data_IF_354073156572
#
_entry.id   IF_354073156572
#
_cell.length_a   1.000
_cell.length_b   1.000
_cell.length_c   1.000
_cell.angle_alpha   90.00
_cell.angle_beta   90.00
_cell.angle_gamma   90.00
#
_symmetry.space_group_name_H-M   'P 1'
#
loop_
_entity.id
_entity.type
_entity.pdbx_description
1 polymer ?
#
# COMPACT_ATOMS: atom_id res chain seq x y z
N UNK A 1 36.65 -32.28 46.86
CA UNK A 1 37.75 -32.50 46.68
C UNK A 1 37.90 -32.38 45.45
N UNK A 2 39.05 -31.62 44.89
CA UNK A 2 39.57 -31.16 43.48
C UNK A 2 40.34 -32.54 43.28
N UNK A 3 41.11 -32.02 42.04
CA UNK A 3 41.43 -31.29 41.48
C UNK A 3 42.21 -32.11 39.60
N UNK A 4 41.81 -30.71 38.75
CA UNK A 4 42.50 -30.69 37.63
C UNK A 4 43.62 -31.43 37.04
N UNK A 5 44.06 -31.69 35.93
CA UNK A 5 45.74 -31.51 35.22
C UNK A 5 45.19 -31.21 33.45
N UNK A 6 45.83 -30.15 33.33
CA UNK A 6 46.38 -29.11 31.90
C UNK A 6 47.32 -30.20 31.54
N UNK A 7 47.71 -30.73 30.13
CA UNK A 7 49.07 -30.71 29.46
C UNK A 7 48.79 -29.89 28.31
N UNK A 8 49.49 -29.66 27.26
CA UNK A 8 50.03 -28.96 26.39
C UNK A 8 51.37 -29.97 26.63
N UNK A 9 51.64 -29.85 25.04
CA UNK A 9 52.67 -29.72 24.64
C UNK A 9 52.94 -29.55 23.06
N UNK A 10 53.47 -28.36 22.92
CA UNK A 10 54.75 -28.38 22.25
C UNK A 10 54.31 -28.63 20.36
N UNK A 11 54.69 -27.93 19.02
CA UNK A 11 55.64 -27.08 18.23
C UNK A 11 56.31 -28.99 17.43
N UNK A 12 55.76 -28.86 15.91
CA UNK A 12 56.77 -29.80 14.75
C UNK A 12 56.57 -29.07 13.96
N UNK A 13 57.55 -27.83 13.81
CA UNK A 13 57.60 -27.39 12.30
C UNK A 13 57.95 -28.29 11.69
N UNK A 14 56.99 -28.49 10.40
CA UNK A 14 57.09 -28.69 8.79
C UNK A 14 56.90 -27.74 7.66
N UNK A 15 57.68 -27.47 7.10
CA UNK A 15 58.45 -26.85 5.59
C UNK A 15 57.04 -27.14 4.72
N UNK A 16 56.23 -26.28 4.41
CA UNK A 16 55.53 -26.28 3.37
C UNK A 16 56.27 -25.50 2.29
N UNK A 17 56.54 -26.26 0.93
CA UNK A 17 56.95 -25.16 -0.36
C UNK A 17 55.63 -24.31 -0.58
N UNK A 18 56.53 -23.14 -0.39
CA UNK A 18 55.73 -22.04 -1.33
C UNK A 18 55.40 -22.41 -2.85
N UNK A 19 53.73 -22.26 -3.23
CA UNK A 19 53.22 -22.54 -4.58
C UNK A 19 53.16 -21.06 -5.41
N UNK A 20 54.35 -20.98 -6.22
CA UNK A 20 54.17 -19.53 -6.83
C UNK A 20 52.71 -19.55 -7.52
N UNK A 21 52.16 -18.64 -7.48
CA UNK A 21 50.86 -18.13 -8.43
C UNK A 21 51.60 -17.95 -9.76
N UNK A 22 51.63 -18.87 -11.08
CA UNK A 22 52.03 -18.50 -11.98
C UNK A 22 50.64 -17.89 -12.41
N UNK A 23 51.16 -16.67 -12.92
CA UNK A 23 50.18 -15.52 -13.46
C UNK A 23 50.06 -15.82 -15.07
N UNK A 24 48.80 -16.94 -15.13
CA UNK A 24 48.57 -17.56 -16.40
C UNK A 24 47.79 -15.52 -17.07
N UNK A 25 48.38 -14.91 -18.19
CA UNK A 25 48.24 -13.79 -18.82
C UNK A 25 46.89 -13.80 -19.31
N UNK A 26 45.80 -13.19 -18.87
CA UNK A 26 44.56 -13.18 -19.77
C UNK A 26 44.88 -13.05 -20.90
N UNK A 27 44.01 -13.26 -22.16
CA UNK A 27 44.25 -13.76 -23.66
C UNK A 27 44.33 -11.99 -23.77
N UNK A 28 45.14 -11.36 -25.22
CA UNK A 28 44.82 -10.08 -25.24
C UNK A 28 42.99 -10.07 -26.02
N UNK A 29 42.82 -9.09 -25.07
CA UNK A 29 41.48 -8.18 -25.67
C UNK A 29 41.46 -7.87 -27.04
N UNK A 30 40.80 -7.88 -27.56
CA UNK A 30 40.28 -8.05 -29.32
C UNK A 30 40.17 -6.56 -29.41
N UNK A 31 40.38 -5.61 -30.47
CA UNK A 31 40.53 -4.40 -30.58
C UNK A 31 39.12 -3.99 -30.54
N UNK A 32 38.07 -5.09 -30.54
CA UNK A 32 36.66 -4.89 -30.72
C UNK A 32 36.13 -5.15 -29.04
N UNK A 33 37.00 -5.38 -28.29
CA UNK A 33 36.12 -6.05 -26.70
C UNK A 33 36.85 -4.52 -26.41
N UNK A 34 38.00 -3.89 -26.53
CA UNK A 34 38.34 -2.69 -25.73
C UNK A 34 37.31 -1.35 -26.37
N UNK A 35 37.34 -1.84 -27.30
CA UNK A 35 35.81 -0.58 -28.15
C UNK A 35 34.41 -0.36 -27.58
N UNK A 36 34.31 -1.45 -26.38
CA UNK A 36 32.80 -1.65 -26.01
C UNK A 36 33.44 -1.02 -24.29
N UNK A 37 34.53 -1.27 -23.74
CA UNK A 37 34.44 -0.98 -22.62
C UNK A 37 34.19 0.62 -22.56
N UNK A 38 33.66 1.52 -22.97
CA UNK A 38 33.91 2.61 -23.24
C UNK A 38 32.81 3.62 -23.59
N UNK A 39 31.71 2.49 -24.35
CA UNK A 39 30.61 2.88 -24.84
C UNK A 39 29.15 2.23 -23.80
N UNK A 40 28.64 3.40 -23.52
CA UNK A 40 27.17 3.12 -22.53
C UNK A 40 26.39 2.50 -23.49
N UNK A 41 26.25 0.68 -22.95
CA UNK A 41 25.31 -0.29 -23.89
C UNK A 41 24.03 0.11 -23.55
N UNK A 42 23.34 -0.48 -24.71
CA UNK A 42 21.57 0.28 -24.06
C UNK A 42 21.17 -0.29 -23.16
N UNK A 43 21.58 -1.29 -22.32
CA UNK A 43 20.75 -1.88 -21.20
C UNK A 43 21.19 -1.37 -19.93
N UNK A 44 22.60 -0.64 -20.37
CA UNK A 44 23.39 0.01 -18.93
C UNK A 44 22.13 1.60 -19.01
N UNK A 45 22.13 2.26 -20.26
CA UNK A 45 21.19 3.02 -20.50
C UNK A 45 19.87 2.86 -19.91
N UNK A 46 19.06 2.16 -20.09
CA UNK A 46 17.87 1.46 -20.20
C UNK A 46 17.47 1.77 -18.58
N UNK A 47 18.26 0.98 -17.81
CA UNK A 47 18.82 0.73 -15.99
C UNK A 47 18.31 1.94 -15.86
N UNK A 48 19.52 3.36 -16.16
CA UNK A 48 19.53 4.16 -15.47
C UNK A 48 18.51 5.58 -15.86
N UNK A 49 17.73 5.23 -16.76
CA UNK A 49 16.34 5.78 -17.34
C UNK A 49 15.44 4.95 -16.11
N UNK A 50 15.57 4.33 -15.40
CA UNK A 50 14.17 3.65 -13.99
C UNK A 50 13.44 2.53 -15.40
N UNK A 51 14.68 1.85 -15.78
CA UNK A 51 13.86 0.47 -16.16
C UNK A 51 13.24 0.45 -17.90
N UNK A 52 12.88 1.43 -18.42
CA UNK A 52 12.57 2.01 -19.69
C UNK A 52 13.54 3.28 -20.48
N UNK A 53 13.27 2.71 -22.33
CA UNK A 53 13.66 3.82 -22.53
C UNK A 53 13.01 3.58 -24.28
N UNK A 54 12.48 5.29 -24.64
CA UNK A 54 12.35 5.32 -26.38
C UNK A 54 13.39 5.00 -27.07
N UNK A 55 13.31 4.70 -28.03
CA UNK A 55 13.79 5.02 -29.42
C UNK A 55 14.52 5.92 -29.13
N UNK A 56 13.71 7.49 -29.27
CA UNK A 56 14.72 8.34 -28.79
C UNK A 56 15.66 8.39 -28.00
N UNK A 57 15.33 8.29 -26.73
CA UNK A 57 15.90 8.35 -25.62
C UNK A 57 17.40 8.19 -25.68
N UNK A 58 17.43 6.72 -26.72
CA UNK A 58 18.63 5.94 -26.75
C UNK A 58 19.75 6.50 -27.70
N UNK A 59 18.68 7.05 -28.48
CA UNK A 59 19.55 7.64 -30.14
C UNK A 59 20.28 9.29 -29.55
N UNK A 60 19.41 9.65 -28.02
CA UNK A 60 20.13 10.69 -27.73
C UNK A 60 21.36 10.70 -26.43
N UNK A 61 21.67 9.16 -26.67
CA UNK A 61 22.63 9.21 -25.59
C UNK A 61 23.62 8.14 -26.84
N UNK A 62 23.79 8.38 -27.68
CA UNK A 62 24.46 8.01 -29.11
C UNK A 62 24.43 6.35 -29.08
N UNK A 63 23.18 5.72 -28.71
CA UNK A 63 22.78 4.09 -29.01
C UNK A 63 22.19 4.15 -30.30
N UNK A 64 22.88 3.51 -31.52
CA UNK A 64 22.75 3.87 -32.44
C UNK A 64 21.29 2.58 -32.40
N UNK A 65 20.73 2.51 -33.99
CA UNK A 65 19.38 1.70 -34.25
C UNK A 65 20.58 0.24 -34.68
N UNK A 66 21.69 -0.03 -34.96
CA UNK A 66 22.21 -0.70 -34.90
C UNK A 66 23.25 -1.74 -33.62
N UNK A 67 23.41 -0.64 -32.83
CA UNK A 67 23.58 -1.22 -30.85
C UNK A 67 21.84 -1.82 -30.45
N UNK A 68 21.22 -1.21 -30.87
CA UNK A 68 19.49 -1.20 -30.40
C UNK A 68 19.19 -2.77 -31.08
N UNK A 69 19.50 -2.32 -32.31
CA UNK A 69 19.35 -4.29 -32.96
C UNK A 69 20.29 -5.78 -32.32
N UNK A 70 21.43 -5.07 -32.45
CA UNK A 70 22.27 -6.20 -31.90
C UNK A 70 22.13 -6.68 -30.03
N UNK A 71 21.51 -5.56 -29.28
CA UNK A 71 21.32 -5.77 -27.74
C UNK A 71 19.85 -6.26 -27.49
N UNK A 72 19.01 -6.37 -28.58
CA UNK A 72 17.86 -6.95 -28.88
C UNK A 72 18.36 -8.81 -29.08
N UNK A 73 18.99 -9.03 -30.18
CA UNK A 73 19.24 -10.16 -30.51
C UNK A 73 19.62 -11.01 -29.44
N UNK A 74 20.68 -10.39 -28.56
CA UNK A 74 21.34 -10.95 -27.78
C UNK A 74 20.76 -11.17 -26.38
N UNK A 75 19.61 -10.20 -26.48
CA UNK A 75 18.94 -10.64 -25.25
C UNK A 75 18.48 -9.59 -23.98
N UNK A 76 19.70 -8.99 -24.10
CA UNK A 76 20.13 -8.00 -23.09
C UNK A 76 19.26 -6.75 -22.87
N UNK A 77 17.79 -6.55 -23.91
CA UNK A 77 17.00 -5.54 -23.70
C UNK A 77 16.15 -6.18 -24.85
N UNK A 78 14.82 -5.98 -24.28
CA UNK A 78 13.75 -6.89 -25.02
C UNK A 78 12.68 -5.68 -25.30
N UNK A 79 11.97 -5.78 -26.33
CA UNK A 79 10.91 -4.87 -26.64
C UNK A 79 9.59 -4.87 -26.33
N UNK A 80 9.36 -3.76 -25.05
CA UNK A 80 8.26 -3.70 -24.34
C UNK A 80 6.66 -3.22 -25.46
N UNK A 81 6.06 -2.45 -26.25
CA UNK A 81 5.82 -2.09 -27.21
C UNK A 81 6.53 -0.97 -28.68
N UNK A 82 6.13 -0.77 -29.86
CA UNK A 82 6.56 -0.27 -30.61
C UNK A 82 7.36 0.76 -30.07
N UNK A 83 8.15 1.33 -30.20
CA UNK A 83 9.68 1.85 -30.26
C UNK A 83 9.59 2.27 -28.18
N UNK A 84 9.57 1.42 -27.97
CA UNK A 84 9.59 1.12 -26.10
C UNK A 84 10.60 0.09 -25.96
N UNK A 85 11.89 0.36 -24.96
CA UNK A 85 12.82 -1.09 -24.97
C UNK A 85 12.86 -1.04 -23.12
N UNK A 86 13.16 -2.49 -22.83
CA UNK A 86 13.20 -2.66 -21.65
C UNK A 86 14.21 -3.66 -21.40
N UNK A 87 14.96 -3.90 -19.83
CA UNK A 87 15.80 -5.36 -19.87
C UNK A 87 15.38 -6.20 -18.46
N UNK A 88 16.05 -7.36 -18.93
CA UNK A 88 15.65 -8.31 -17.76
C UNK A 88 15.80 -7.92 -16.50
N UNK A 89 14.51 -8.23 -15.59
CA UNK A 89 14.15 -7.65 -14.49
C UNK A 89 13.41 -6.61 -14.19
N UNK A 90 13.11 -6.08 -15.10
CA UNK A 90 11.92 -5.30 -15.00
C UNK A 90 10.96 -5.05 -13.96
N UNK A 91 10.24 -4.65 -13.40
CA UNK A 91 8.74 -5.03 -12.15
C UNK A 91 8.02 -5.50 -13.63
N UNK A 92 7.32 -6.50 -12.93
CA UNK A 92 6.41 -7.02 -14.47
C UNK A 92 4.83 -5.73 -14.62
N UNK A 93 4.46 -5.52 -13.29
CA UNK A 93 3.76 -4.44 -13.19
C UNK A 93 4.04 -3.22 -14.13
N UNK A 94 5.42 -2.89 -13.86
CA UNK A 94 6.16 -1.78 -14.66
C UNK A 94 6.07 -2.03 -16.65
N UNK A 95 6.25 -2.93 -16.91
CA UNK A 95 6.17 -3.59 -18.35
C UNK A 95 4.78 -3.53 -18.52
N UNK A 96 4.23 -4.39 -17.70
CA UNK A 96 2.10 -3.86 -18.36
C UNK A 96 1.92 -2.24 -18.91
N UNK A 97 1.88 -1.87 -17.67
CA UNK A 97 1.59 -0.43 -17.81
C UNK A 97 2.27 0.35 -19.08
N UNK A 98 3.75 -0.03 -19.34
CA UNK A 98 4.26 0.80 -20.46
C UNK A 98 3.72 0.23 -21.75
N UNK A 99 3.36 -1.50 -21.79
CA UNK A 99 2.61 -1.75 -22.74
C UNK A 99 1.40 -1.56 -23.47
N UNK A 100 0.78 -1.04 -22.09
CA UNK A 100 -0.74 -0.58 -22.44
C UNK A 100 -0.28 0.86 -23.17
N UNK A 101 0.63 1.43 -22.80
CA UNK A 101 0.82 3.19 -23.37
C UNK A 101 0.41 3.93 -22.46
N UNK A 102 0.80 3.84 -20.79
CA UNK A 102 0.48 4.70 -19.87
C UNK A 102 1.34 4.36 -18.42
N UNK A 103 0.97 5.23 -17.64
CA UNK A 103 1.62 4.87 -16.02
C UNK A 103 0.86 4.64 -15.06
N UNK A 104 1.71 3.47 -14.12
CA UNK A 104 0.55 2.85 -13.08
C UNK A 104 0.12 4.32 -12.45
N UNK A 105 -1.08 4.20 -11.59
CA UNK A 105 -1.77 4.93 -10.69
C UNK A 105 -2.84 4.89 -9.68
N UNK A 106 -3.33 5.46 -8.88
CA UNK A 106 -4.10 4.91 -7.99
C UNK A 106 -3.77 4.53 -6.86
N UNK A 107 -4.19 3.94 -6.47
CA UNK A 107 -3.77 2.59 -4.95
C UNK A 107 -2.67 1.38 -5.49
N UNK A 108 -2.63 0.95 -6.66
CA UNK A 108 -0.99 0.09 -7.25
C UNK A 108 0.03 1.23 -7.46
N UNK A 109 -0.07 2.39 -7.13
CA UNK A 109 0.60 3.17 -7.21
C UNK A 109 1.54 3.92 -6.14
N UNK A 110 0.21 4.04 -5.30
CA UNK A 110 0.95 4.16 -3.77
C UNK A 110 0.98 3.02 -2.86
N UNK A 111 0.79 1.72 -3.30
CA UNK A 111 1.20 0.28 -2.66
C UNK A 111 2.77 0.18 -3.45
N UNK A 112 3.02 0.49 -4.61
CA UNK A 112 4.72 0.64 -5.34
C UNK A 112 5.25 1.63 -4.83
N UNK A 113 5.04 2.54 -3.89
CA UNK A 113 5.45 3.71 -3.64
C UNK A 113 5.95 3.18 -2.17
N UNK A 114 5.15 1.80 -1.63
CA UNK A 114 5.55 1.42 -0.39
C UNK A 114 4.65 2.20 0.79
N UNK A 115 3.31 2.50 0.24
CA UNK A 115 2.02 3.24 1.14
C UNK A 115 1.24 1.56 1.78
N UNK A 116 1.05 1.66 3.08
CA UNK A 116 0.39 0.09 4.09
C UNK A 116 -0.82 0.88 3.04
N UNK A 117 -1.55 0.34 1.85
CA UNK A 117 -2.97 0.66 1.46
C UNK A 117 -3.24 -0.27 1.26
N UNK A 118 -4.87 -0.29 1.21
CA UNK A 118 -5.30 -1.62 0.43
C UNK A 118 -5.35 -2.20 -0.42
N UNK A 119 -5.34 -3.46 -0.87
CA UNK A 119 -4.84 -4.25 -1.67
C UNK A 119 -5.97 -4.21 -3.43
N UNK A 120 -5.55 -3.85 -4.18
CA UNK A 120 -6.75 -4.45 -4.95
C UNK A 120 -6.49 -4.90 -6.39
N UNK A 121 -7.26 -5.71 -6.88
CA UNK A 121 -6.67 -6.66 -8.22
C UNK A 121 -7.31 -6.28 -9.38
N UNK A 122 -7.09 -4.59 -9.59
CA UNK A 122 -7.65 -3.80 -10.52
C UNK A 122 -6.49 -2.84 -10.69
N UNK A 123 -5.81 -2.76 -11.44
CA UNK A 123 -4.85 -1.77 -12.20
C UNK A 123 -5.54 -0.63 -12.81
N UNK A 124 -4.96 0.62 -11.68
CA UNK A 124 -5.55 1.89 -12.51
C UNK A 124 -4.20 2.10 -13.39
N UNK A 125 -4.82 2.80 -14.35
CA UNK A 125 -3.54 2.97 -15.37
C UNK A 125 -3.91 4.48 -15.80
N UNK A 126 -3.50 5.88 -15.64
CA UNK A 126 -3.53 6.88 -16.59
C UNK A 126 -2.33 7.02 -18.08
N UNK A 127 -3.31 7.54 -19.07
CA UNK A 127 -2.58 7.26 -20.12
C UNK A 127 -2.86 9.02 -20.74
N UNK A 128 -2.41 9.18 -21.81
CA UNK A 128 -2.70 10.69 -22.34
C UNK A 128 -4.03 10.73 -22.96
N UNK A 129 -4.30 12.42 -22.86
CA UNK A 129 -5.54 12.18 -22.88
C UNK A 129 -6.18 11.82 -24.83
N UNK A 130 -5.23 11.89 -25.67
CA UNK A 130 -5.37 11.39 -26.87
C UNK A 130 -4.97 10.29 -27.24
N UNK A 131 -4.50 8.98 -26.26
CA UNK A 131 -4.34 7.90 -26.41
C UNK A 131 -5.45 7.11 -27.12
N UNK A 132 -5.02 6.16 -27.77
CA UNK A 132 -6.13 5.46 -28.31
C UNK A 132 -4.97 3.54 -29.04
N UNK A 133 -5.74 3.21 -29.31
CA UNK A 133 -5.09 1.28 -29.47
C UNK A 133 -4.11 1.58 -28.69
N UNK A 134 -4.69 0.88 -27.68
CA UNK A 134 -4.06 0.89 -25.97
C UNK A 134 -4.02 -0.99 -25.82
N UNK A 135 -2.91 -1.46 -25.88
CA UNK A 135 -2.53 -2.82 -25.65
C UNK A 135 -2.92 -3.81 -24.47
N UNK A 136 -3.16 -4.90 -25.09
CA UNK A 136 -3.27 -5.88 -23.31
C UNK A 136 -2.00 -5.61 -22.67
N UNK A 137 -1.74 -5.68 -21.39
CA UNK A 137 -0.93 -6.00 -20.24
C UNK A 137 -0.40 -7.00 -20.69
N UNK A 138 -0.56 -8.50 -21.13
CA UNK A 138 -0.20 -9.54 -21.43
C UNK A 138 0.96 -9.48 -22.75
N UNK A 139 0.28 -8.78 -23.66
CA UNK A 139 0.24 -9.18 -25.29
C UNK A 139 0.40 -7.89 -25.68
N UNK A 140 1.22 -7.43 -26.25
CA UNK A 140 1.82 -6.17 -27.09
C UNK A 140 0.90 -6.42 -28.79
N UNK A 141 0.51 -7.13 -28.69
CA UNK A 141 -0.08 -7.48 -30.31
C UNK A 141 -1.77 -7.19 -30.29
N UNK A 142 -1.90 -7.78 -28.91
CA UNK A 142 -2.98 -8.01 -28.64
C UNK A 142 -4.01 -6.47 -28.27
N UNK A 143 -5.20 -6.12 -28.54
CA UNK A 143 -5.76 -4.55 -28.01
C UNK A 143 -6.40 -5.00 -26.50
N UNK A 144 -6.15 -3.72 -25.42
CA UNK A 144 -6.55 -3.64 -24.49
C UNK A 144 -8.47 -4.03 -24.63
N UNK A 145 -8.27 -4.88 -23.19
CA UNK A 145 -10.14 -5.26 -23.29
C UNK A 145 -10.34 -5.30 -21.51
N UNK A 146 -12.27 -5.35 -21.33
CA UNK A 146 -12.58 -4.80 -20.52
C UNK A 146 -11.96 -6.10 -18.97
N UNK A 147 -11.73 -7.72 -19.54
CA UNK A 147 -11.16 -8.40 -19.00
C UNK A 147 -9.72 -8.96 -18.22
N UNK A 148 -9.16 -7.22 -18.98
CA UNK A 148 -7.80 -7.33 -18.88
C UNK A 148 -7.29 -6.72 -16.91
N UNK A 149 -8.63 -6.57 -16.40
CA UNK A 149 -8.54 -5.84 -15.11
C UNK A 149 -7.64 -4.99 -14.73
N UNK A 150 -7.62 -4.15 -15.87
CA UNK A 150 -7.33 -2.49 -15.77
C UNK A 150 -7.95 -1.37 -16.07
N UNK A 151 -8.11 -0.57 -14.96
CA UNK A 151 -9.02 0.95 -15.22
C UNK A 151 -8.28 2.15 -15.83
N UNK A 152 -8.61 2.23 -17.22
CA UNK A 152 -7.84 3.62 -17.46
C UNK A 152 -8.25 4.75 -17.66
N UNK A 153 -7.49 5.57 -16.95
CA UNK A 153 -7.77 7.29 -16.83
C UNK A 153 -6.72 8.16 -18.18
N UNK A 154 -7.99 9.04 -19.01
CA UNK A 154 -7.26 9.70 -19.69
C UNK A 154 -7.33 10.99 -19.12
N UNK A 155 -6.03 11.09 -19.01
CA UNK A 155 -5.50 13.04 -18.47
C UNK A 155 -4.39 13.45 -19.32
N UNK A 156 -4.22 14.19 -19.52
CA UNK A 156 -2.81 15.09 -19.91
C UNK A 156 -2.15 15.20 -18.11
N UNK A 157 -1.07 14.83 -18.03
CA UNK A 157 -0.39 15.36 -16.85
C UNK A 157 -0.16 16.67 -16.93
N UNK A 158 0.38 17.55 -16.07
CA UNK A 158 1.27 18.73 -15.84
C UNK A 158 2.02 19.01 -16.39
N UNK A 159 2.47 19.84 -17.48
CA UNK A 159 3.92 19.61 -18.17
C UNK A 159 4.90 19.42 -16.96
N UNK A 160 5.07 19.63 -16.04
CA UNK A 160 6.24 19.47 -15.00
C UNK A 160 6.39 17.72 -14.48
N UNK A 161 5.43 17.21 -15.13
CA UNK A 161 5.20 15.99 -14.62
C UNK A 161 5.75 14.90 -15.84
N UNK A 162 5.76 15.60 -16.72
CA UNK A 162 6.23 15.01 -18.13
C UNK A 162 8.05 13.96 -18.22
N UNK A 163 8.16 13.14 -17.34
CA UNK A 163 9.31 12.32 -17.43
C UNK A 163 8.74 11.44 -18.65
N UNK A 164 9.03 11.00 -19.49
CA UNK A 164 8.17 10.18 -20.83
C UNK A 164 9.15 8.73 -20.20
N UNK A 165 9.89 8.42 -19.09
CA UNK A 165 10.38 7.47 -18.80
C UNK A 165 9.29 6.70 -17.76
N UNK A 166 9.00 8.22 -17.31
CA UNK A 166 8.45 7.31 -15.82
C UNK A 166 6.85 6.58 -15.86
N UNK A 167 7.02 5.27 -16.00
CA UNK A 167 5.84 4.38 -15.85
C UNK A 167 4.84 3.92 -14.53
N UNK A 168 5.49 4.85 -13.31
CA UNK A 168 4.33 5.30 -12.36
C UNK A 168 4.51 6.51 -11.66
N UNK A 169 3.15 6.47 -11.84
CA UNK A 169 2.67 7.64 -11.35
C UNK A 169 3.25 8.67 -9.82
N UNK A 170 3.45 9.98 -9.38
CA UNK A 170 4.15 10.46 -7.86
C UNK A 170 2.71 9.87 -7.17
N UNK A 171 3.06 10.28 -5.84
CA UNK A 171 1.81 10.18 -5.01
C UNK A 171 0.84 10.95 -5.02
N UNK A 172 1.47 12.19 -5.07
CA UNK A 172 0.49 13.00 -5.04
C UNK A 172 -0.84 13.10 -6.45
N UNK A 173 -0.24 12.61 -7.63
CA UNK A 173 -1.17 12.62 -8.72
C UNK A 173 -2.12 10.96 -8.47
N UNK A 174 -1.31 9.76 -7.76
CA UNK A 174 -2.05 8.83 -6.94
C UNK A 174 -2.73 8.90 -6.15
N UNK A 175 -2.50 9.50 -5.38
CA UNK A 175 -3.71 10.19 -4.07
C UNK A 175 -4.94 11.49 -5.13
N UNK A 176 -4.71 11.82 -5.88
CA UNK A 176 -5.58 12.81 -6.21
C UNK A 176 -6.55 12.13 -7.07
N UNK A 177 -5.87 11.03 -7.88
CA UNK A 177 -6.92 10.10 -8.44
C UNK A 177 -7.79 9.18 -7.05
N UNK A 178 -7.25 8.53 -6.12
CA UNK A 178 -7.82 7.82 -5.66
C UNK A 178 -9.24 9.35 -4.48
N UNK A 179 -9.21 9.92 -4.27
CA UNK A 179 -9.60 11.04 -3.98
C UNK A 179 -10.86 11.11 -4.68
N UNK A 180 -10.67 11.44 -5.78
CA UNK A 180 -11.85 11.56 -7.00
C UNK A 180 -12.82 10.43 -7.11
N UNK A 181 -12.01 8.76 -6.83
CA UNK A 181 -12.59 7.52 -8.00
C UNK A 181 -12.76 6.91 -6.87
N UNK A 182 -12.07 6.61 -5.92
CA UNK A 182 -12.34 5.67 -4.67
C UNK A 182 -14.18 6.30 -3.93
N UNK A 183 -14.43 5.14 -3.18
CA UNK A 183 -15.23 4.95 -2.15
C UNK A 183 -14.36 5.63 -1.22
N UNK A 184 -15.43 6.69 0.04
CA UNK A 184 -14.59 7.25 0.71
C UNK A 184 -13.82 6.80 2.18
N UNK A 185 -14.20 5.63 2.33
CA UNK A 185 -13.25 5.16 3.42
C UNK A 185 -11.72 4.23 2.74
N UNK A 186 -11.78 3.63 1.31
CA UNK A 186 -10.27 3.88 1.01
C UNK A 186 -9.96 4.78 0.18
N UNK A 187 -10.56 6.51 0.50
CA UNK A 187 -9.54 7.59 -0.20
C UNK A 187 -9.24 8.07 1.10
N UNK A 188 -9.94 8.05 2.55
CA UNK A 188 -9.51 8.36 4.15
C UNK A 188 -8.16 7.37 4.31
N UNK A 189 -8.46 6.28 3.83
CA UNK A 189 -7.31 4.99 4.49
C UNK A 189 -6.00 5.61 3.53
N UNK A 190 -6.17 5.93 2.55
CA UNK A 190 -5.12 5.58 1.08
C UNK A 190 -4.50 7.53 1.88
N UNK A 191 -5.24 8.22 2.07
CA UNK A 191 -5.04 9.78 2.51
C UNK A 191 -3.96 9.81 4.01
N UNK A 192 -4.42 8.58 4.85
CA UNK A 192 -4.14 8.58 6.34
C UNK A 192 -2.60 7.54 6.07
N UNK A 193 -2.39 6.97 5.22
CA UNK A 193 -1.06 6.64 5.11
C UNK A 193 -0.02 7.47 4.56
N UNK A 194 -0.79 7.77 3.78
CA UNK A 194 0.62 9.42 3.45
C UNK A 194 0.69 10.23 4.35
N UNK A 195 -0.21 10.70 5.10
CA UNK A 195 0.41 11.53 6.24
C UNK A 195 1.13 10.89 7.22
N UNK A 196 0.66 9.36 7.80
CA UNK A 196 1.20 8.57 8.67
C UNK A 196 2.82 8.56 8.14
N UNK A 197 3.11 7.64 6.93
CA UNK A 197 4.39 7.23 6.62
C UNK A 197 4.86 8.40 5.79
N UNK A 198 4.38 9.47 5.53
CA UNK A 198 5.00 10.60 4.40
C UNK A 198 5.31 11.80 5.12
N UNK A 199 4.69 12.02 6.36
CA UNK A 199 4.47 12.86 7.24
C UNK A 199 3.84 14.15 6.39
N UNK A 200 2.99 13.78 5.29
CA UNK A 200 2.50 15.19 4.81
C UNK A 200 2.03 16.32 5.10
N UNK A 201 2.13 17.52 5.40
CA UNK A 201 1.18 18.49 5.69
C UNK A 201 -0.04 18.72 5.40
N UNK A 202 -1.11 19.50 6.21
CA UNK A 202 -2.44 19.55 5.65
C UNK A 202 -2.31 20.47 4.35
N UNK A 203 -1.64 21.35 3.68
CA UNK A 203 -1.41 22.26 2.68
C UNK A 203 -1.23 20.80 1.97
N UNK A 204 -0.27 20.12 2.12
CA UNK A 204 -0.01 19.36 0.57
C UNK A 204 -1.18 18.35 0.41
N UNK A 205 -1.83 17.73 1.11
CA UNK A 205 -2.93 17.22 1.53
C UNK A 205 -4.21 17.85 1.03
N UNK A 206 -4.36 18.83 1.12
CA UNK A 206 -5.68 19.65 0.75
C UNK A 206 -5.42 19.73 -0.94
N UNK A 207 -3.95 20.19 -1.41
CA UNK A 207 -4.19 19.87 -2.69
C UNK A 207 -4.40 19.05 -3.38
N UNK A 208 -4.16 17.98 -3.09
CA UNK A 208 -4.54 16.23 -3.88
C UNK A 208 -6.42 16.30 -3.73
N UNK A 209 -6.88 16.74 -2.72
CA UNK A 209 -8.49 16.98 -2.64
C UNK A 209 -8.87 17.75 -3.17
N UNK A 210 -8.28 19.33 -3.37
CA UNK A 210 -8.45 20.64 -4.19
C UNK A 210 -9.27 20.34 -5.96
N UNK A 211 -9.03 19.33 -6.49
CA UNK A 211 -9.26 18.47 -7.99
C UNK A 211 -10.51 17.85 -7.46
N UNK A 212 -10.79 17.35 -6.87
CA UNK A 212 -11.97 16.15 -6.11
C UNK A 212 -13.18 16.87 -6.92
N UNK A 213 -14.07 15.65 -6.69
CA UNK A 213 -15.81 16.42 -6.41
C UNK A 213 -16.22 16.65 -5.05
N UNK A 214 -17.22 17.63 -4.95
CA UNK A 214 -17.01 18.39 -3.67
C UNK A 214 -17.35 17.40 -2.43
N UNK A 215 -18.26 16.62 -2.59
CA UNK A 215 -18.34 15.33 -1.68
C UNK A 215 -16.83 14.78 -0.87
N UNK A 216 -16.25 14.66 -2.06
CA UNK A 216 -14.67 13.62 -1.81
C UNK A 216 -13.83 15.18 -0.72
N UNK A 217 -14.18 16.18 -0.93
CA UNK A 217 -13.50 17.33 0.05
C UNK A 217 -13.75 17.32 1.37
N UNK A 218 -14.63 16.94 1.52
CA UNK A 218 -15.57 17.14 2.92
C UNK A 218 -14.81 15.74 3.84
N UNK A 219 -14.37 14.65 3.11
CA UNK A 219 -13.63 13.45 3.84
C UNK A 219 -11.80 13.62 4.64
N UNK A 220 -11.77 15.00 3.88
CA UNK A 220 -9.89 15.55 4.69
C UNK A 220 -10.35 15.85 5.94
N UNK A 221 -11.66 16.01 6.34
CA UNK A 221 -11.92 15.69 8.35
C UNK A 221 -11.65 14.72 8.78
N UNK A 222 -11.58 13.53 7.98
CA UNK A 222 -11.40 11.91 8.22
C UNK A 222 -10.08 11.42 8.20
N UNK A 223 -8.95 12.23 7.58
CA UNK A 223 -8.01 11.74 6.91
C UNK A 223 -7.42 11.95 9.45
N UNK A 224 -6.31 10.66 9.59
CA UNK A 224 -5.61 10.97 10.45
C UNK A 224 -4.61 10.19 10.28
N UNK A 225 -3.25 10.71 10.89
CA UNK A 225 -1.90 10.42 10.89
C UNK A 225 -1.60 9.75 11.26
N UNK A 226 -2.42 9.45 12.96
CA UNK A 226 -2.30 8.19 13.60
C UNK A 226 -2.49 6.80 13.07
N UNK A 227 -3.38 6.37 12.01
CA UNK A 227 -3.70 5.07 11.88
C UNK A 227 -2.38 4.42 11.03
N UNK A 228 -2.08 3.34 11.55
CA UNK A 228 -0.95 2.80 11.14
C UNK A 228 -1.29 1.68 10.18
N UNK A 229 -2.43 1.44 9.81
CA UNK A 229 -3.29 0.54 8.99
C UNK A 229 -4.54 1.35 8.33
N UNK A 230 -4.74 0.38 6.97
CA UNK A 230 -6.24 1.08 6.52
C UNK A 230 -7.29 0.37 7.60
N UNK A 231 -7.19 -0.76 7.67
CA UNK A 231 -8.03 -1.46 8.82
C UNK A 231 -8.39 -0.59 10.10
N UNK A 232 -7.68 0.20 10.38
CA UNK A 232 -7.62 1.10 11.86
C UNK A 232 -8.51 2.37 11.09
N UNK A 233 -8.22 2.92 10.17
CA UNK A 233 -9.30 4.08 9.25
C UNK A 233 -10.24 3.55 9.08
N UNK A 234 -10.57 2.23 8.59
CA UNK A 234 -11.98 2.12 8.58
C UNK A 234 -12.94 1.58 9.69
N UNK A 235 -12.38 0.95 10.46
CA UNK A 235 -12.80 0.93 11.79
C UNK A 235 -12.86 2.49 12.82
N UNK A 236 -11.89 3.49 12.66
CA UNK A 236 -12.27 4.87 13.10
C UNK A 236 -13.53 5.59 12.39
N UNK A 237 -13.49 5.58 10.65
CA UNK A 237 -14.38 6.22 10.13
C UNK A 237 -16.33 5.03 10.30
N UNK A 238 -15.91 4.05 10.43
CA UNK A 238 -17.41 3.51 10.77
C UNK A 238 -17.57 3.47 12.02
N UNK A 239 -17.12 3.66 13.03
CA UNK A 239 -17.12 3.92 14.35
C UNK A 239 -18.03 5.68 14.81
N UNK A 240 -16.94 6.20 13.95
CA UNK A 240 -17.74 7.67 13.96
C UNK A 240 -18.98 8.21 13.21
N UNK A 241 -19.06 7.51 12.10
CA UNK A 241 -20.77 7.01 11.68
C UNK A 241 -21.91 6.62 12.22
N UNK A 242 -21.58 5.14 12.91
CA UNK A 242 -22.07 4.83 14.27
C UNK A 242 -22.57 5.88 15.58
N UNK A 243 -21.69 6.80 15.51
CA UNK A 243 -22.30 8.61 16.64
C UNK A 243 -21.02 7.68 17.73
N UNK A 244 -19.83 6.94 17.63
CA UNK A 244 -19.19 6.30 18.74
C UNK A 244 -17.89 6.97 18.22
N UNK A 245 -17.27 7.76 20.06
CA UNK A 245 -16.26 8.38 19.93
C UNK A 245 -15.50 7.67 20.04
N UNK A 246 -13.95 7.61 19.18
CA UNK A 246 -12.72 7.04 19.69
C UNK A 246 -12.12 8.09 19.87
N UNK A 247 -10.70 7.16 21.09
CA UNK A 247 -9.53 7.90 21.09
C UNK A 247 -8.31 6.75 20.20
N UNK A 248 -7.25 7.37 18.90
CA UNK A 248 -6.36 6.39 18.36
C UNK A 248 -4.93 6.46 19.00
N UNK A 249 -4.53 5.25 19.10
CA UNK A 249 -3.27 5.13 19.21
C UNK A 249 -3.53 5.77 20.57
N UNK A 250 -3.59 4.80 21.50
CA UNK A 250 -3.42 5.33 23.27
C UNK A 250 -2.68 4.46 23.94
N UNK A 251 -1.75 5.29 24.55
CA UNK A 251 -0.77 4.20 25.65
C UNK A 251 -1.50 4.24 26.90
N UNK A 252 -1.65 2.69 27.11
CA UNK A 252 -2.14 2.19 28.78
C UNK A 252 -1.28 1.84 29.57
N UNK A 253 -0.87 3.00 30.42
CA UNK A 253 -0.11 1.80 31.56
C UNK A 253 -0.27 0.54 32.05
N UNK A 254 0.85 -0.48 31.95
CA UNK A 254 1.21 -1.56 31.68
C UNK A 254 0.52 -2.74 31.08
N UNK A 255 0.03 -2.48 29.95
CA UNK A 255 -0.63 -2.28 28.97
C UNK A 255 -0.17 -2.73 27.53
N UNK A 256 0.49 -1.03 27.38
CA UNK A 256 0.88 -0.78 26.24
C UNK A 256 -0.64 0.31 25.02
N UNK A 257 0.51 0.59 23.82
CA UNK A 257 -0.62 0.85 23.41
C UNK A 257 -1.34 0.51 22.56
N UNK A 258 -2.31 0.73 22.78
CA UNK A 258 -3.55 0.02 21.68
C UNK A 258 -4.03 0.98 20.72
N UNK A 259 -4.68 0.08 19.53
CA UNK A 259 -5.34 0.97 18.58
C UNK A 259 -6.37 2.44 18.78
N UNK A 260 -7.51 1.87 19.68
CA UNK A 260 -8.37 2.64 19.90
C UNK A 260 -8.54 2.19 21.41
N UNK A 261 -9.06 3.31 22.07
CA UNK A 261 -9.76 3.73 23.12
C UNK A 261 -11.28 4.26 22.75
N UNK A 262 -12.36 3.16 23.27
CA UNK A 262 -14.06 4.21 23.19
C UNK A 262 -14.25 4.07 24.45
N UNK A 263 -13.82 3.54 25.54
CA UNK A 263 -14.51 3.69 26.94
C UNK A 263 -13.33 4.19 27.89
N UNK A 264 -13.51 4.09 28.96
CA UNK A 264 -12.44 4.47 29.84
C UNK A 264 -11.83 3.21 30.33
N UNK A 265 -12.55 1.77 29.89
CA UNK A 265 -11.43 0.54 30.21
C UNK A 265 -11.90 -0.19 29.15
N UNK A 266 -12.51 -0.18 27.75
CA UNK A 266 -12.90 -0.53 26.69
C UNK A 266 -11.91 -0.19 25.40
N UNK A 267 -11.34 -1.16 24.86
CA UNK A 267 -10.45 -0.85 23.46
C UNK A 267 -10.50 -1.64 22.86
N UNK A 268 -10.33 -1.23 21.58
CA UNK A 268 -10.23 -2.01 20.17
C UNK A 268 -8.64 -2.67 19.95
N UNK A 269 -7.94 -3.62 19.32
CA UNK A 269 -7.01 -3.53 18.59
C UNK A 269 -7.49 -4.34 17.00
N UNK A 270 -7.09 -4.10 15.94
CA UNK A 270 -6.99 -4.54 14.83
C UNK A 270 -6.12 -4.90 14.11
N UNK A 271 -6.06 -6.37 14.51
CA UNK A 271 -5.60 -7.09 14.18
C UNK A 271 -5.42 -7.50 12.23
N UNK A 272 -4.06 -7.13 11.79
CA UNK A 272 -3.91 -7.26 10.29
C UNK A 272 -3.13 -8.73 9.81
N UNK A 273 -3.61 -8.70 8.42
CA UNK A 273 -3.42 -9.88 7.82
C UNK A 273 -2.22 -10.60 8.55
N UNK A 274 -1.34 -10.20 8.79
CA UNK A 274 0.12 -10.58 9.74
C UNK A 274 0.09 -11.57 10.36
N UNK A 275 -1.12 -11.30 11.32
CA UNK A 275 -1.50 -12.36 12.64
C UNK A 275 -2.04 -13.45 12.16
N UNK A 276 -2.80 -13.61 11.07
CA UNK A 276 -3.33 -14.83 10.35
C UNK A 276 -2.53 -16.26 10.54
N UNK A 277 -3.10 -17.01 11.31
CA UNK A 277 -2.63 -18.46 11.41
C UNK A 277 -1.35 -18.82 10.57
N UNK A 278 -2.16 -18.29 8.84
CA UNK A 278 -1.50 -18.93 7.95
C UNK A 278 -0.29 -18.25 6.82
N UNK A 279 -0.17 -17.07 8.05
CA UNK A 279 0.72 -15.88 7.43
C UNK A 279 1.91 -16.86 7.85
N UNK A 280 3.05 -16.85 6.92
CA UNK A 280 4.17 -17.47 7.46
C UNK A 280 4.99 -16.89 8.37
N UNK A 281 5.04 -15.77 9.38
CA UNK A 281 5.72 -14.56 9.46
C UNK A 281 5.12 -14.24 10.87
N UNK A 282 4.27 -14.99 11.63
CA UNK A 282 4.25 -14.44 12.75
C UNK A 282 5.68 -15.26 13.66
N UNK A 283 5.98 -14.90 14.49
CA UNK A 283 7.01 -14.97 15.75
C UNK A 283 6.47 -15.51 16.57
N UNK A 284 6.61 -16.24 17.41
CA UNK A 284 5.87 -17.38 18.46
C UNK A 284 6.24 -16.32 19.88
N UNK A 285 6.95 -14.92 19.91
CA UNK A 285 7.04 -14.14 21.15
C UNK A 285 6.22 -13.15 21.14
N UNK A 286 5.49 -12.91 20.54
CA UNK A 286 4.24 -12.26 20.31
C UNK A 286 3.00 -12.88 21.09
N UNK A 287 2.93 -13.96 20.67
CA UNK A 287 1.71 -14.73 21.92
C UNK A 287 1.99 -14.27 23.06
N UNK A 288 2.81 -14.56 23.75
CA UNK A 288 3.07 -14.50 25.42
C UNK A 288 2.74 -12.57 25.84
N UNK A 289 3.76 -12.09 24.92
CA UNK A 289 3.72 -10.44 25.05
C UNK A 289 2.01 -9.80 25.06
N UNK A 290 1.43 -11.30 24.07
CA UNK A 290 -0.14 -10.24 23.93
C UNK A 290 -1.21 -10.70 25.06
N UNK A 291 -1.02 -11.99 25.65
CA UNK A 291 -1.07 -12.60 27.23
C UNK A 291 -1.19 -11.57 28.15
N UNK A 292 0.39 -11.43 28.47
CA UNK A 292 0.26 -10.28 29.74
C UNK A 292 -0.22 -9.03 29.71
N UNK A 293 -0.43 -8.41 28.15
CA UNK A 293 -1.27 -7.65 28.04
C UNK A 293 -2.84 -7.96 28.55
N UNK A 294 -3.52 -8.75 27.89
CA UNK A 294 -4.76 -9.22 28.33
C UNK A 294 -4.91 -9.22 29.92
N UNK A 295 -3.88 -9.74 30.43
CA UNK A 295 -3.90 -9.69 31.68
C UNK A 295 -4.25 -8.54 32.51
N UNK A 296 -3.35 -7.41 32.05
CA UNK A 296 -2.60 -6.29 32.71
C UNK A 296 -3.95 -5.38 32.57
N UNK A 297 -5.12 -5.53 31.70
CA UNK A 297 -6.06 -5.33 30.88
C UNK A 297 -7.28 -5.99 32.20
N UNK A 298 -7.37 -6.54 32.18
CA UNK A 298 -8.57 -7.80 32.83
C UNK A 298 -8.49 -7.22 34.12
N UNK A 299 -7.17 -6.97 34.80
CA UNK A 299 -6.85 -6.69 36.31
C UNK A 299 -7.31 -4.75 36.36
N UNK A 300 -7.87 -4.52 36.04
CA UNK A 300 -8.05 -3.22 35.78
C UNK A 300 -9.82 -3.14 35.46
N UNK A 301 -10.56 -4.35 35.49
CA UNK A 301 -11.59 -4.26 34.54
C UNK A 301 -12.10 -3.90 33.57
N UNK A 302 -10.47 -3.50 32.67
CA UNK A 302 -11.19 -3.06 31.67
C UNK A 302 -11.46 -4.86 30.04
N UNK A 303 -11.14 -3.82 29.27
CA UNK A 303 -11.48 -5.22 28.15
C UNK A 303 -11.10 -4.89 26.15
N UNK A 304 -10.63 -5.89 26.38
CA UNK A 304 -9.74 -5.25 24.70
C UNK A 304 -10.57 -6.89 23.88
N UNK A 305 -11.14 -5.92 22.90
CA UNK A 305 -11.84 -6.34 21.58
C UNK A 305 -10.93 -6.36 20.64
N UNK A 306 -10.65 -7.71 19.89
CA UNK A 306 -9.28 -8.12 19.16
C UNK A 306 -10.27 -8.10 17.71
N UNK A 307 -10.11 -7.16 16.58
CA UNK A 307 -11.15 -7.69 15.23
C UNK A 307 -9.77 -8.15 14.18
N UNK A 308 -10.17 -8.96 13.41
CA UNK A 308 -9.20 -9.47 12.39
C UNK A 308 -10.05 -8.75 11.27
N UNK A 309 -9.60 -8.29 10.21
CA UNK A 309 -9.65 -7.83 8.65
C UNK A 309 -11.21 -8.85 8.49
N UNK A 310 -10.94 -10.18 8.46
CA UNK A 310 -12.25 -11.09 8.27
C UNK A 310 -13.62 -10.05 8.94
N UNK A 311 -13.13 -10.01 10.34
CA UNK A 311 -14.75 -9.65 10.94
C UNK A 311 -15.39 -8.10 10.81
N UNK A 312 -13.87 -7.40 10.40
CA UNK A 312 -14.21 -5.50 10.03
C UNK A 312 -15.02 -5.87 8.72
N UNK A 313 -14.38 -6.22 7.85
CA UNK A 313 -15.51 -6.83 6.86
C UNK A 313 -16.07 -7.34 6.35
N UNK A 314 -16.72 -8.26 6.95
CA UNK A 314 -17.17 -9.61 6.78
C UNK A 314 -18.55 -9.83 7.87
N UNK A 315 -18.40 -9.33 9.16
CA UNK A 315 -19.54 -8.79 10.42
C UNK A 315 -19.22 -8.00 11.11
N UNK A 316 -19.71 -6.54 10.58
CA UNK A 316 -19.19 -5.47 11.05
C UNK A 316 -20.52 -5.42 12.33
N UNK A 317 -21.43 -5.72 12.04
CA UNK A 317 -22.58 -5.51 12.74
C UNK A 317 -22.27 -5.93 14.69
N UNK A 318 -21.80 -7.54 14.15
CA UNK A 318 -21.17 -8.20 15.28
C UNK A 318 -20.24 -7.52 16.00
N UNK A 319 -19.03 -7.04 15.53
CA UNK A 319 -18.33 -6.04 16.09
C UNK A 319 -18.80 -5.16 17.04
N UNK A 320 -19.82 -4.18 16.38
CA UNK A 320 -20.67 -2.83 16.93
C UNK A 320 -21.53 -3.26 18.06
N UNK A 321 -22.00 -4.36 17.97
CA UNK A 321 -22.72 -5.17 18.89
C UNK A 321 -22.09 -5.52 20.30
N UNK A 322 -20.66 -6.37 20.00
CA UNK A 322 -19.75 -6.80 21.12
C UNK A 322 -19.31 -5.17 21.66
N UNK A 323 -18.98 -4.39 20.91
CA UNK A 323 -18.34 -2.81 21.27
C UNK A 323 -19.51 -2.52 22.26
N UNK A 324 -20.86 -2.22 21.72
CA UNK A 324 -21.78 -1.68 22.72
C UNK A 324 -22.10 -2.50 23.87
N UNK A 325 -22.10 -3.42 23.97
CA UNK A 325 -22.27 -4.37 24.85
C UNK A 325 -21.05 -4.42 26.13
N UNK A 326 -19.89 -4.54 25.52
CA UNK A 326 -18.37 -4.27 26.38
C UNK A 326 -18.39 -2.68 26.92
N UNK A 327 -19.15 -1.66 26.12
CA UNK A 327 -19.01 0.04 27.00
C UNK A 327 -20.08 -0.29 28.13
N UNK A 328 -21.54 -0.65 27.57
CA UNK A 328 -22.86 -0.71 28.70
C UNK A 328 -21.95 -1.59 29.81
N UNK A 329 -21.38 -2.36 29.98
CA UNK A 329 -21.02 -3.11 31.10
C UNK A 329 -19.61 -2.21 31.54
N UNK A 330 -18.91 -1.26 31.03
CA UNK A 330 -17.73 -0.84 31.63
C UNK A 330 -18.46 0.55 32.28
N UNK A 331 -19.90 1.24 31.71
CA UNK A 331 -20.13 2.60 32.30
C UNK A 331 -20.83 1.65 33.02
N UNK A 332 -21.28 0.33 33.22
CA UNK A 332 -22.25 0.06 34.86
C UNK A 332 -21.15 -0.13 36.23
N UNK A 333 -20.26 -0.74 35.53
CA UNK A 333 -19.09 -0.95 36.67
C UNK A 333 -18.53 0.61 36.85
N UNK A 334 -18.46 1.74 36.24
CA UNK A 334 -18.48 2.61 36.90
C UNK A 334 -18.93 3.39 37.50
N UNK A 335 -20.41 3.29 37.17
CA UNK A 335 -21.32 3.82 38.33
C UNK A 335 -21.34 3.24 39.54
N UNK A 336 -21.40 1.82 39.35
CA UNK A 336 -21.17 0.92 40.25
C UNK A 336 -20.21 1.36 41.94
N UNK A 337 -18.77 1.62 41.18
CA UNK A 337 -17.68 1.94 41.55
C UNK A 337 -17.85 3.87 42.64
N UNK A 338 -18.43 5.04 41.32
CA UNK A 338 -18.86 5.66 42.11
C UNK A 338 -20.08 6.22 42.90
N UNK A 339 -21.00 4.79 42.70
CA UNK A 339 -22.19 4.90 44.16
C UNK A 339 -21.44 4.30 45.48
N UNK A 340 -20.45 4.15 45.88
CA UNK A 340 -20.02 4.06 46.68
C UNK A 340 -19.79 4.49 47.59
N UNK A 341 -19.98 4.13 49.10
CA UNK A 341 -19.94 5.40 50.09
C UNK A 341 -18.48 5.85 50.74
N UNK A 342 -18.60 7.12 50.17
CA UNK A 342 -17.20 8.26 50.20
C UNK A 342 -16.53 8.70 49.10
N UNK A 343 -17.48 8.28 47.58
CA UNK A 343 -17.10 8.72 46.39
C UNK A 343 -18.29 9.84 45.78
N UNK A 344 -17.27 11.39 45.31
CA UNK A 344 -18.45 12.16 44.89
C UNK A 344 -19.19 11.44 43.81
N UNK A 345 -20.57 12.12 44.11
CA UNK A 345 -21.50 11.86 42.95
C UNK A 345 -21.50 12.54 41.78
N UNK A 346 -20.74 11.79 41.09
CA UNK A 346 -21.43 12.37 39.37
C UNK A 346 -22.36 12.32 38.55
N UNK A 347 -22.94 12.73 37.74
CA UNK A 347 -23.80 12.15 36.85
C UNK A 347 -24.06 11.37 36.16
N UNK A 348 -24.70 10.27 36.61
CA UNK A 348 -25.00 9.39 35.81
C UNK A 348 -25.37 9.50 34.10
N UNK A 349 -24.44 8.72 32.88
CA UNK A 349 -24.63 8.60 31.82
C UNK A 349 -25.99 7.46 31.47
N UNK A 350 -25.97 6.91 32.18
CA UNK A 350 -26.95 6.20 32.04
C UNK A 350 -27.79 5.99 30.82
N UNK A 351 -28.39 7.10 31.37
CA UNK A 351 -30.11 7.40 30.80
C UNK A 351 -29.89 7.99 29.30
N UNK A 352 -29.26 7.54 28.47
CA UNK A 352 -29.13 8.36 27.20
C UNK A 352 -28.71 7.27 26.15
N UNK A 353 -28.11 6.04 27.21
CA UNK A 353 -27.87 4.52 26.05
C UNK A 353 -28.86 3.96 25.46
N UNK A 354 -30.14 3.68 26.72
CA UNK A 354 -31.12 3.47 25.94
C UNK A 354 -32.13 3.69 25.13
N UNK A 355 -31.77 5.07 24.74
CA UNK A 355 -32.35 5.84 23.42
C UNK A 355 -31.48 5.13 22.36
N UNK A 356 -30.25 5.23 22.55
CA UNK A 356 -29.66 4.92 21.12
C UNK A 356 -29.64 3.51 20.41
N UNK A 357 -29.79 2.27 21.16
CA UNK A 357 -29.88 0.77 20.69
C UNK A 357 -31.26 0.72 19.14
N UNK A 358 -32.22 1.70 19.03
CA UNK A 358 -33.01 1.41 18.03
C UNK A 358 -32.69 2.08 16.59
N UNK A 359 -31.54 3.17 16.91
CA UNK A 359 -30.82 4.01 15.49
C UNK A 359 -29.77 3.39 15.10
N UNK A 360 -28.88 2.60 15.92
CA UNK A 360 -27.60 1.84 15.62
C UNK A 360 -27.35 1.11 14.35
N UNK A 361 -28.98 -0.14 14.40
CA UNK A 361 -28.78 -1.33 13.75
C UNK A 361 -29.70 -1.11 12.52
N UNK A 362 -30.17 0.33 12.53
CA UNK A 362 -29.77 0.44 10.96
C UNK A 362 -28.47 1.36 10.18
N UNK A 363 -27.57 2.12 10.62
CA UNK A 363 -26.93 2.36 10.52
C UNK A 363 -26.10 1.85 9.49
N UNK A 364 -26.03 1.24 7.85
CA UNK A 364 -24.84 1.06 7.40
C UNK A 364 -24.40 -0.11 7.18
N UNK A 365 -24.74 -0.75 6.42
CA UNK A 365 -23.96 -2.79 6.13
C UNK A 365 -23.16 -1.86 4.40
N UNK A 366 -21.94 -1.56 4.71
CA UNK A 366 -21.00 -1.26 3.77
C UNK A 366 -21.28 -1.96 2.25
N UNK A 367 -22.07 -3.11 2.25
CA UNK A 367 -22.16 -3.75 0.73
C UNK A 367 -23.37 -2.81 0.18
N UNK A 368 -24.25 -2.01 0.85
CA UNK A 368 -25.49 -1.18 0.00
C UNK A 368 -25.28 0.04 -0.81
N UNK A 369 -23.79 0.47 -0.66
CA UNK A 369 -23.21 1.49 -1.31
C UNK A 369 -22.35 0.73 -2.61
N UNK A 370 -22.63 -0.26 -3.16
CA UNK A 370 -22.63 -0.07 -4.38
C UNK A 370 -22.33 0.89 -5.31
N UNK A 371 -21.43 1.61 -5.72
CA UNK A 371 -21.36 3.04 -6.73
C UNK A 371 -22.19 2.09 -7.84
N UNK A 372 -23.29 2.41 -8.29
CA UNK A 372 -23.81 1.92 -9.58
C UNK A 372 -22.82 2.27 -10.75
N UNK A 373 -21.91 1.31 -11.34
CA UNK A 373 -21.36 1.22 -12.53
C UNK A 373 -21.80 2.21 -13.45
N UNK A 374 -21.49 3.34 -13.61
CA UNK A 374 -21.66 3.71 -14.81
C UNK A 374 -21.18 2.68 -15.92
N UNK A 375 -21.81 2.12 -16.82
CA UNK A 375 -21.77 1.57 -17.74
C UNK A 375 -21.27 2.92 -18.50
N UNK A 376 -20.14 2.62 -19.04
CA UNK A 376 -19.15 3.43 -20.23
C UNK A 376 -19.96 3.24 -21.08
N UNK A 377 -21.56 4.25 -21.71
CA UNK A 377 -22.20 4.02 -23.05
C UNK A 377 -20.66 3.78 -24.03
N UNK A 378 -20.80 2.99 -24.85
CA UNK A 378 -19.89 2.66 -25.78
C UNK A 378 -20.10 4.08 -26.32
N UNK A 379 -19.02 4.97 -26.73
CA UNK A 379 -19.36 5.97 -28.18
C UNK A 379 -19.29 4.71 -28.96
N UNK A 380 -20.08 5.57 -29.64
CA UNK A 380 -20.93 4.43 -30.72
C UNK A 380 -19.35 5.24 -32.08
N UNK A 381 -18.89 4.05 -32.64
CA UNK A 381 -18.00 4.31 -33.23
C UNK A 381 -18.77 3.51 -34.37
N UNK A 382 -19.81 4.24 -35.13
CA UNK A 382 -20.41 3.36 -36.54
C UNK A 382 -20.25 4.78 -37.49
N UNK A 383 -19.83 4.53 -38.38
CA UNK A 383 -20.12 4.79 -39.89
C UNK A 383 -19.58 6.50 -40.11
N UNK A 384 -18.62 6.13 -40.73
CA UNK A 384 -18.09 7.37 -41.74
C UNK A 384 -17.87 6.83 -42.80
N UNK A 385 -17.85 5.89 -43.72
CA UNK A 385 -17.38 5.10 -44.88
C UNK A 385 -18.69 4.85 -45.74
N UNK A 386 -19.77 6.04 -45.71
CA UNK A 386 -19.97 5.93 -47.64
C UNK A 386 -20.75 7.28 -47.68
N UNK A 387 -19.41 8.43 -48.79
CA UNK A 387 -20.78 9.16 -49.49
C UNK A 387 -19.26 9.44 -50.05
N UNK A 388 -18.57 9.53 -51.30
CA UNK A 388 -18.28 10.66 -52.24
C UNK A 388 -16.32 10.10 -52.36
#
# INVERSE_FOLDING_TARGET
MAPLKTLNPSSSNQHRPKLVPTHAAAPPQTARQRNTEGMLSAARVIRTLGWFARRRDLLDRNISDTHIRAALADGTIFRVRHGWYSVPGAPEAAINAVRIGGRITGIAALELHGLAVPRRKVIDIVVPAGACRLRSPTDRARRLRESDNVTVHWTDPPRRHLDPNRWLASIDEALALVVATEPREIAVACSSAVVNQRHWTNTRLSRAFSRAPARARRWLGLVNGKDESHGETFVRVWLKDAGISCESQVSVDGVGRVDFRVSPNVYIEVDGAQHDPHWSGSSPSNWETDHVRDTAVAIRGGRVLRWTYRQIYGNWEACVEALLTARADDLELIARRRSRPGLPRGLTAATRLRRGRGRVARAIHPRDRRPRRRKLRGADIHDASRAG
#
